data_IF_048559247035
#
_entry.id   IF_048559247035
#
_cell.length_a   1.000
_cell.length_b   1.000
_cell.length_c   1.000
_cell.angle_alpha   90.00
_cell.angle_beta   90.00
_cell.angle_gamma   90.00
#
_symmetry.space_group_name_H-M   'P 1'
#
loop_
_entity.id
_entity.type
_entity.pdbx_description
1 polymer ?
#
# COMPACT_ATOMS: atom_id res chain seq x y z
N UNK A 1 -23.14 -7.08 -3.87
CA UNK A 1 -21.81 -6.43 -3.67
C UNK A 1 -20.96 -8.04 -3.19
N UNK A 2 -19.83 -8.36 -3.34
CA UNK A 2 -19.63 -9.26 -3.40
C UNK A 2 -18.24 -9.22 -3.16
N UNK A 3 -17.88 -10.16 -2.16
CA UNK A 3 -16.88 -10.08 -0.99
C UNK A 3 -15.24 -10.13 -1.67
N UNK A 4 -15.60 -10.82 -2.83
CA UNK A 4 -14.26 -10.74 -3.71
C UNK A 4 -13.81 -9.03 -4.18
N UNK A 5 -14.72 -8.44 -4.11
CA UNK A 5 -14.67 -6.97 -4.63
C UNK A 5 -13.63 -6.23 -3.49
N UNK A 6 -13.67 -7.37 -2.17
CA UNK A 6 -12.96 -6.45 -1.28
C UNK A 6 -11.41 -6.68 -0.73
N UNK A 7 -11.27 -7.66 -2.09
CA UNK A 7 -9.78 -7.72 -1.82
C UNK A 7 -8.66 -6.62 -1.68
N UNK A 8 -8.23 -6.42 -0.58
CA UNK A 8 -7.31 -5.53 0.02
C UNK A 8 -6.00 -5.23 -0.22
N UNK A 9 -5.58 -4.58 -1.02
CA UNK A 9 -4.19 -4.05 -1.01
C UNK A 9 -3.99 -2.76 -0.20
N UNK A 10 -2.72 -3.06 0.45
CA UNK A 10 -2.11 -1.64 1.10
C UNK A 10 -0.55 -1.48 0.60
N UNK A 11 -0.21 -0.18 0.08
CA UNK A 11 1.09 0.06 -0.60
C UNK A 11 1.25 0.98 0.57
N UNK A 12 3.14 0.35 0.82
CA UNK A 12 3.26 1.22 1.61
C UNK A 12 4.83 1.40 1.60
N UNK A 13 4.87 3.08 1.60
CA UNK A 13 5.86 4.21 0.78
C UNK A 13 5.06 4.69 -0.49
N UNK A 14 5.00 6.07 -0.60
CA UNK A 14 4.62 6.57 -1.43
C UNK A 14 5.14 7.59 -2.20
N UNK A 15 6.13 7.48 -2.51
CA UNK A 15 7.00 7.64 -3.64
C UNK A 15 6.51 7.59 -4.89
N UNK A 16 6.95 7.63 -5.97
CA UNK A 16 6.60 7.50 -7.71
C UNK A 16 6.37 6.02 -7.86
N UNK A 17 6.79 5.00 -7.38
CA UNK A 17 6.64 3.66 -7.85
C UNK A 17 4.96 2.86 -6.99
N UNK A 18 5.57 3.89 -5.52
CA UNK A 18 4.62 3.34 -4.47
C UNK A 18 3.16 3.92 -5.25
N UNK A 19 3.27 5.29 -5.59
CA UNK A 19 2.09 6.06 -5.55
C UNK A 19 1.41 5.04 -7.20
N UNK A 20 2.78 4.56 -7.90
CA UNK A 20 2.07 3.93 -9.29
C UNK A 20 1.69 2.67 -9.20
N UNK A 21 1.95 2.17 -8.29
CA UNK A 21 1.74 0.99 -7.96
C UNK A 21 -0.22 0.68 -7.37
N UNK A 22 -0.16 2.02 -6.65
CA UNK A 22 -1.69 2.33 -6.01
C UNK A 22 -2.51 2.26 -7.33
N UNK A 23 -2.13 2.87 -8.38
CA UNK A 23 -3.06 3.21 -9.37
C UNK A 23 -3.44 1.73 -10.54
N UNK A 24 -2.42 1.52 -10.50
CA UNK A 24 -2.20 -0.02 -10.91
C UNK A 24 -3.55 -0.84 -10.58
N UNK A 25 -2.82 -1.04 -8.80
CA UNK A 25 -3.99 -1.76 -8.21
C UNK A 25 -5.83 -1.62 -8.47
N UNK A 26 -5.66 -0.24 -7.93
CA UNK A 26 -6.88 0.12 -8.26
C UNK A 26 -7.65 -0.20 -9.56
N UNK A 27 -6.88 0.25 -10.79
CA UNK A 27 -7.26 -0.48 -12.11
C UNK A 27 -7.27 -1.40 -11.97
N UNK A 28 -7.13 -2.32 -11.42
CA UNK A 28 -7.16 -4.00 -11.58
C UNK A 28 -9.07 -4.38 -10.58
N UNK A 29 -8.71 -3.25 -10.04
CA UNK A 29 -10.07 -3.33 -9.38
C UNK A 29 -9.99 -3.70 -7.71
N UNK A 30 -9.01 -3.52 -7.00
CA UNK A 30 -8.68 -3.98 -5.85
C UNK A 30 -8.86 -2.54 -5.34
N UNK A 31 -9.21 -2.88 -3.83
CA UNK A 31 -9.48 -2.07 -2.84
C UNK A 31 -8.09 -1.56 -1.88
N UNK A 32 -7.54 -0.29 -2.62
CA UNK A 32 -6.35 -0.07 -2.25
C UNK A 32 -6.03 1.25 -1.12
N UNK A 33 -5.44 0.94 -0.05
CA UNK A 33 -4.71 1.91 0.67
C UNK A 33 -3.90 2.33 0.84
N UNK A 34 -2.72 3.74 0.50
CA UNK A 34 -1.49 3.62 0.57
C UNK A 34 -1.25 4.38 2.43
N UNK A 35 0.17 3.43 2.47
CA UNK A 35 0.51 4.22 3.56
C UNK A 35 1.60 4.69 3.79
N UNK A 36 2.39 6.37 3.93
CA UNK A 36 3.58 6.04 4.22
C UNK A 36 4.16 6.80 5.32
N UNK A 37 5.44 6.77 6.05
CA UNK A 37 5.62 7.29 7.37
C UNK A 37 5.78 8.48 6.98
N UNK A 38 6.36 9.04 5.79
CA UNK A 38 6.51 10.10 5.99
C UNK A 38 5.82 11.24 5.33
N UNK A 39 5.97 12.24 4.70
CA UNK A 39 4.92 13.20 4.39
C UNK A 39 4.92 12.85 2.59
N UNK A 40 4.09 12.77 1.84
CA UNK A 40 3.77 12.68 0.17
C UNK A 40 3.78 14.36 0.09
N UNK A 41 4.73 14.01 -1.38
CA UNK A 41 4.64 15.83 -1.89
C UNK A 41 2.85 15.52 -2.76
N UNK A 42 3.06 16.98 -2.73
CA UNK A 42 1.52 17.36 -2.90
C UNK A 42 1.28 16.52 -4.33
N UNK A 43 2.00 16.68 -5.12
CA UNK A 43 1.89 16.24 -6.55
C UNK A 43 0.87 14.80 -5.89
N UNK A 44 2.07 14.19 -5.25
CA UNK A 44 1.43 12.42 -5.28
C UNK A 44 0.01 12.58 -4.33
N UNK A 45 -0.21 13.45 -3.12
CA UNK A 45 -1.67 13.52 -2.69
C UNK A 45 -2.35 14.23 -3.96
N UNK A 46 -2.21 14.45 -4.86
CA UNK A 46 -3.11 15.22 -6.02
C UNK A 46 -3.91 14.45 -6.57
N UNK A 47 -2.75 13.46 -7.04
CA UNK A 47 -3.42 12.19 -7.88
C UNK A 47 -4.28 11.19 -7.09
N UNK A 48 -3.54 11.31 -5.55
CA UNK A 48 -4.32 10.30 -4.84
C UNK A 48 -6.25 10.27 -4.26
N UNK A 49 -6.17 11.72 -4.68
CA UNK A 49 -6.99 12.32 -4.25
C UNK A 49 -8.41 12.07 -5.51
N UNK A 50 -7.75 12.70 -6.45
CA UNK A 50 -8.13 13.00 -8.17
C UNK A 50 -8.38 11.22 -8.30
N UNK A 51 -7.98 9.89 -7.97
CA UNK A 51 -8.21 8.51 -8.05
C UNK A 51 -9.28 8.45 -7.30
N UNK A 52 -9.42 8.82 -5.90
CA UNK A 52 -10.33 8.69 -4.90
C UNK A 52 -9.17 7.35 -4.37
N UNK A 53 -8.33 7.74 -3.67
CA UNK A 53 -7.21 6.45 -3.18
C UNK A 53 -7.49 6.64 -1.79
N UNK A 54 -7.43 6.22 -0.71
CA UNK A 54 -7.14 6.46 0.60
C UNK A 54 -6.25 6.54 0.82
N UNK A 55 -5.59 7.37 1.68
CA UNK A 55 -4.14 7.24 2.01
C UNK A 55 -3.82 7.99 3.75
N UNK A 56 -2.49 8.08 3.97
CA UNK A 56 -2.02 8.54 5.08
C UNK A 56 -0.65 8.71 5.07
N UNK A 57 -0.31 9.58 6.08
CA UNK A 57 1.18 10.09 5.97
C UNK A 57 1.36 10.69 7.68
N UNK A 58 3.05 10.28 7.61
CA UNK A 58 3.13 10.50 9.18
C UNK A 58 3.31 9.87 9.82
N UNK A 59 2.65 8.65 9.67
CA UNK A 59 2.56 7.22 10.38
C UNK A 59 1.82 6.10 9.30
N UNK A 60 2.27 4.64 10.19
CA UNK A 60 1.60 3.75 9.54
C UNK A 60 0.61 2.76 10.92
N UNK A 61 -1.04 2.69 10.23
CA UNK A 61 -2.25 2.66 11.29
C UNK A 61 -1.61 1.64 10.75
N UNK A 62 -1.25 0.40 12.06
CA UNK A 62 -0.90 -0.96 11.97
C UNK A 62 -2.42 -1.82 11.63
N UNK A 63 -3.44 -1.51 12.43
CA UNK A 63 -4.36 -1.93 12.46
C UNK A 63 -4.97 -2.33 10.88
N UNK A 64 -5.09 -1.73 10.52
CA UNK A 64 -5.20 -1.32 8.77
C UNK A 64 -4.68 -1.43 7.58
N UNK A 65 -3.20 -2.43 8.24
CA UNK A 65 -2.04 -2.39 7.21
C UNK A 65 -2.18 -3.95 7.54
N UNK A 66 -2.58 -4.56 9.09
CA UNK A 66 -2.52 -5.93 9.48
C UNK A 66 -3.73 -6.81 8.76
N UNK A 67 -4.90 -5.77 8.20
CA UNK A 67 -5.77 -5.99 7.60
C UNK A 67 -5.97 -6.32 6.09
N UNK A 68 -4.69 -5.83 5.39
CA UNK A 68 -4.72 -6.28 4.08
C UNK A 68 -4.68 -7.45 3.82
N UNK A 69 -4.92 -7.82 2.70
CA UNK A 69 -4.82 -9.50 2.19
C UNK A 69 -3.74 -9.47 1.38
N UNK A 70 -2.96 -8.52 1.12
CA UNK A 70 -1.52 -8.50 -0.21
C UNK A 70 -0.88 -6.87 0.71
N UNK A 71 0.42 -7.12 0.43
CA UNK A 71 1.24 -5.78 0.88
C UNK A 71 1.92 -5.49 -0.56
N UNK A 72 2.18 -4.01 -1.02
CA UNK A 72 2.92 -4.07 -2.29
C UNK A 72 4.05 -2.94 -1.37
N UNK A 73 5.07 -2.95 -0.83
CA UNK A 73 6.16 -2.78 -0.02
C UNK A 73 7.29 -2.19 -1.34
N UNK A 74 7.75 -0.53 -0.90
CA UNK A 74 8.69 -0.17 -0.90
C UNK A 74 9.88 -0.49 -0.57
N UNK A 75 11.15 -0.80 -1.95
CA UNK A 75 12.38 -0.97 -0.96
C UNK A 75 13.06 -0.83 -0.17
N UNK A 76 12.77 1.03 -0.32
CA UNK A 76 13.33 1.40 0.83
C UNK A 76 12.84 1.36 2.37
N UNK A 77 12.07 0.36 2.58
CA UNK A 77 11.44 -0.21 4.29
C UNK A 77 12.14 -1.14 4.26
N UNK A 78 13.02 -1.75 5.18
CA UNK A 78 13.74 -2.36 5.77
C UNK A 78 12.43 -3.96 6.29
N UNK A 79 12.71 -4.73 5.85
CA UNK A 79 12.08 -6.20 6.24
C UNK A 79 12.52 -6.36 7.75
N UNK A 80 13.49 -5.98 8.69
CA UNK A 80 13.70 -5.71 9.91
C UNK A 80 12.36 -5.14 10.79
N UNK A 81 11.68 -4.22 9.90
CA UNK A 81 11.20 -3.21 10.77
C UNK A 81 10.10 -3.82 11.67
N UNK A 82 9.34 -3.75 13.03
CA UNK A 82 8.55 -4.83 12.88
C UNK A 82 6.78 -4.75 13.01
N UNK A 83 6.56 -3.95 12.08
CA UNK A 83 5.14 -3.67 11.05
C UNK A 83 5.45 -5.23 10.32
N UNK A 84 6.74 -5.17 9.12
CA UNK A 84 6.85 -6.19 8.51
C UNK A 84 7.24 -7.11 8.61
N UNK A 85 7.95 -7.56 10.44
CA UNK A 85 7.90 -8.55 10.96
C UNK A 85 6.36 -9.04 11.05
N UNK A 86 5.63 -8.35 11.95
CA UNK A 86 4.12 -8.92 11.85
C UNK A 86 3.73 -9.43 10.85
N UNK A 87 3.81 -8.59 9.69
CA UNK A 87 3.36 -9.54 8.32
C UNK A 87 3.61 -10.77 8.26
N UNK A 88 5.11 -10.95 7.57
CA UNK A 88 5.46 -12.01 7.79
C UNK A 88 4.87 -13.19 8.63
N UNK A 89 4.89 -12.89 10.35
CA UNK A 89 4.24 -13.29 10.74
C UNK A 89 2.79 -14.10 10.56
N UNK A 90 2.33 -13.12 10.40
CA UNK A 90 0.45 -13.77 10.65
C UNK A 90 0.55 -13.92 8.36
N UNK A 91 1.49 -14.30 7.63
CA UNK A 91 1.66 -14.78 6.46
C UNK A 91 1.19 -14.30 5.22
N UNK A 92 0.89 -12.77 5.49
CA UNK A 92 0.26 -11.93 4.77
C UNK A 92 1.39 -11.60 3.24
N UNK A 93 1.40 -11.99 2.61
CA UNK A 93 2.29 -11.92 0.96
C UNK A 93 3.05 -10.55 1.19
N UNK A 94 4.27 -10.27 0.88
CA UNK A 94 4.82 -9.00 0.71
C UNK A 94 5.17 -9.01 -0.83
N UNK A 95 5.05 -8.30 -1.45
CA UNK A 95 5.62 -8.32 -2.71
C UNK A 95 6.26 -6.80 -3.17
N UNK A 96 7.33 -6.47 -3.80
CA UNK A 96 8.13 -5.38 -4.11
C UNK A 96 6.99 -4.60 -5.30
N UNK A 97 7.16 -3.47 -5.50
CA UNK A 97 6.80 -2.40 -6.01
C UNK A 97 6.93 -2.74 -7.91
N UNK A 98 8.37 -3.40 -7.92
CA UNK A 98 8.64 -3.53 -9.11
C UNK A 98 7.91 -4.93 -9.56
N UNK A 99 7.96 -6.03 -8.43
CA UNK A 99 6.96 -7.02 -8.95
C UNK A 99 6.00 -6.86 -9.33
N UNK A 100 5.16 -5.91 -8.46
CA UNK A 100 3.83 -5.73 -8.60
C UNK A 100 3.33 -5.04 -9.87
N UNK A 101 4.27 -4.11 -10.84
CA UNK A 101 4.14 -3.71 -11.96
C UNK A 101 4.41 -4.32 -13.33
N UNK A 102 5.30 -5.60 -12.75
CA UNK A 102 5.89 -6.41 -13.89
C UNK A 102 4.84 -7.34 -14.91
#
# INVERSE_FOLDING_TARGET
>A
MNSRDSFKIVVLGGGESGVGAALLAQAKGFDVFLSDKGALSEEYRSILRTHSIPFEEGQHTEERILAADEIVKSPGIPDKVPLVKKLYAQGTPIISEIEFAS
#
